data_IF_619153382311
#
_entry.id   IF_619153382311
#
_cell.length_a   1.000
_cell.length_b   1.000
_cell.length_c   1.000
_cell.angle_alpha   90.00
_cell.angle_beta   90.00
_cell.angle_gamma   90.00
#
_symmetry.space_group_name_H-M   'P 1'
#
loop_
_entity.id
_entity.type
_entity.pdbx_description
1 polymer ?
#
# COMPACT_ATOMS: atom_id res chain seq x y z
N UNK A 1 -22.96 8.98 -8.11
CA UNK A 1 -22.15 9.87 -6.91
C UNK A 1 -21.48 8.60 -6.10
N UNK A 2 -20.14 8.78 -5.61
CA UNK A 2 -19.22 7.76 -5.31
C UNK A 2 -19.38 7.73 -3.44
N UNK A 3 -20.12 6.97 -2.86
CA UNK A 3 -20.13 6.37 -1.91
C UNK A 3 -18.93 7.00 -0.80
N UNK A 4 -19.11 8.04 -0.15
CA UNK A 4 -17.66 8.86 0.69
C UNK A 4 -17.97 8.05 2.53
N UNK A 5 -17.27 7.17 2.94
CA UNK A 5 -17.14 6.25 4.33
C UNK A 5 -16.04 6.87 4.69
N UNK A 6 -16.25 7.46 6.10
CA UNK A 6 -15.40 8.41 7.16
C UNK A 6 -14.35 7.08 7.69
N UNK A 7 -13.45 7.60 7.59
CA UNK A 7 -12.91 6.77 9.10
C UNK A 7 -13.43 7.63 10.19
N UNK A 8 -14.32 7.33 11.20
CA UNK A 8 -14.29 7.83 12.32
C UNK A 8 -13.46 7.60 14.04
N UNK A 9 -12.53 6.13 13.80
CA UNK A 9 -11.64 6.02 14.60
C UNK A 9 -10.12 5.94 14.33
N UNK A 10 -9.29 7.08 14.43
CA UNK A 10 -7.97 6.46 13.95
C UNK A 10 -7.37 7.23 15.01
N UNK A 11 -6.02 6.83 15.26
CA UNK A 11 -4.69 6.93 15.85
C UNK A 11 -4.05 6.36 15.75
N UNK A 12 -2.62 6.78 15.44
CA UNK A 12 -1.18 6.21 15.34
C UNK A 12 -0.90 5.62 17.08
N UNK A 13 -0.06 4.28 16.94
CA UNK A 13 0.34 4.14 18.15
C UNK A 13 1.01 5.03 19.06
N UNK A 14 1.78 5.92 18.32
CA UNK A 14 2.24 6.93 19.56
C UNK A 14 0.88 7.75 19.91
N UNK A 15 0.70 8.69 19.40
CA UNK A 15 -0.47 9.19 19.78
C UNK A 15 -1.53 8.62 20.85
N UNK A 16 -2.10 6.80 20.67
CA UNK A 16 -2.20 6.06 22.26
C UNK A 16 -1.33 6.11 23.09
N UNK A 17 -0.12 6.13 22.94
CA UNK A 17 1.02 5.82 24.59
C UNK A 17 0.76 7.08 25.01
N UNK A 18 1.00 8.25 24.15
CA UNK A 18 0.81 9.39 24.68
C UNK A 18 -0.43 10.20 25.44
N UNK A 19 -1.73 9.50 25.56
CA UNK A 19 -2.81 9.50 25.53
C UNK A 19 -3.37 8.70 26.91
N UNK A 20 -1.51 7.32 26.76
CA UNK A 20 -2.77 6.05 27.96
C UNK A 20 -3.76 5.68 27.19
N UNK A 21 -4.67 4.88 26.14
CA UNK A 21 -5.73 4.95 25.62
C UNK A 21 -4.94 3.96 24.88
N UNK A 22 -6.02 2.68 23.93
CA UNK A 22 -5.79 2.12 23.27
C UNK A 22 -6.96 2.04 22.21
N UNK A 23 -6.78 1.22 21.12
CA UNK A 23 -7.60 1.44 19.78
C UNK A 23 -9.31 1.47 19.94
N UNK A 24 -9.42 0.13 21.17
CA UNK A 24 -10.42 0.19 21.84
C UNK A 24 -11.21 1.56 22.36
N UNK A 25 -10.75 2.37 22.79
CA UNK A 25 -10.91 3.44 23.46
C UNK A 25 -11.36 4.34 22.26
N UNK A 26 -10.60 4.85 21.74
CA UNK A 26 -10.97 5.58 20.36
C UNK A 26 -12.29 5.05 19.73
N UNK A 27 -12.43 3.54 19.48
CA UNK A 27 -13.44 2.68 18.39
C UNK A 27 -14.72 3.54 19.26
N UNK A 28 -14.63 3.18 20.92
CA UNK A 28 -15.86 3.08 21.48
C UNK A 28 -16.15 4.42 21.42
N UNK A 29 -15.17 5.50 21.04
CA UNK A 29 -15.21 6.91 21.21
C UNK A 29 -16.52 7.77 20.18
N UNK A 30 -16.17 6.88 18.92
CA UNK A 30 -16.37 7.33 17.43
C UNK A 30 -17.82 6.16 17.90
N UNK A 31 -17.88 5.37 18.13
CA UNK A 31 -19.30 4.42 18.14
C UNK A 31 -20.01 5.07 19.23
N UNK A 32 -19.96 6.20 20.34
CA UNK A 32 -20.77 6.67 20.69
C UNK A 32 -20.75 8.10 19.94
N UNK A 33 -20.14 8.24 19.49
CA UNK A 33 -20.57 9.63 18.59
C UNK A 33 -21.78 9.31 17.09
N UNK A 34 -21.43 8.22 16.45
CA UNK A 34 -22.09 7.50 15.76
C UNK A 34 -23.65 7.30 16.18
N UNK A 35 -23.67 6.69 17.84
CA UNK A 35 -25.01 6.56 18.23
C UNK A 35 -25.37 7.90 18.57
N UNK A 36 -25.25 8.86 18.90
CA UNK A 36 -25.57 10.21 20.06
C UNK A 36 -25.89 10.69 18.95
N UNK A 37 -25.37 10.79 17.41
CA UNK A 37 -25.78 11.76 16.24
C UNK A 37 -26.97 11.22 15.67
N UNK A 38 -27.32 9.59 15.23
CA UNK A 38 -28.01 9.17 14.67
C UNK A 38 -27.48 8.65 13.77
N UNK A 39 -26.17 8.63 13.77
CA UNK A 39 -25.49 8.57 11.97
C UNK A 39 -25.45 6.70 11.55
N UNK A 40 -26.65 6.89 10.50
CA UNK A 40 -26.49 5.27 9.81
C UNK A 40 -25.67 5.31 8.82
N UNK A 41 -24.57 5.64 8.66
CA UNK A 41 -23.80 5.43 7.17
C UNK A 41 -23.03 4.72 7.57
N UNK A 42 -21.66 3.97 6.84
CA UNK A 42 -20.69 3.10 7.38
C UNK A 42 -20.13 3.78 7.40
N UNK A 43 -18.88 3.36 8.76
CA UNK A 43 -17.47 4.44 8.84
C UNK A 43 -16.47 3.22 9.15
N UNK A 44 -15.16 3.30 9.12
CA UNK A 44 -14.07 2.75 9.41
C UNK A 44 -13.30 3.61 10.44
N UNK A 45 -12.51 2.24 10.76
CA UNK A 45 -11.24 2.24 11.66
C UNK A 45 -10.07 2.12 11.37
N UNK A 46 -9.43 3.03 11.91
CA UNK A 46 -7.83 3.30 10.81
C UNK A 46 -6.56 2.84 12.46
N UNK A 47 -5.65 1.83 11.76
CA UNK A 47 -5.07 1.37 12.70
C UNK A 47 -3.93 2.37 12.13
N UNK A 48 -3.31 3.61 12.35
CA UNK A 48 -2.59 4.59 11.41
C UNK A 48 -1.04 4.58 12.14
N UNK A 49 -0.32 4.73 10.90
CA UNK A 49 1.28 4.49 11.14
C UNK A 49 1.98 3.53 11.13
N UNK A 50 1.79 2.47 11.26
CA UNK A 50 2.16 1.14 11.66
C UNK A 50 3.15 0.99 10.88
N UNK A 51 4.31 -0.25 11.50
CA UNK A 51 5.68 -0.02 10.99
C UNK A 51 6.17 -1.23 10.86
N UNK A 52 5.43 -2.06 11.48
CA UNK A 52 5.77 -3.73 12.00
C UNK A 52 4.76 -4.64 12.13
N UNK A 53 4.68 -5.80 11.39
CA UNK A 53 3.71 -6.76 11.61
C UNK A 53 3.33 -6.76 12.79
N UNK A 54 3.70 -7.03 13.86
CA UNK A 54 3.04 -6.93 15.51
C UNK A 54 2.03 -6.50 15.58
N UNK A 55 2.66 -4.86 15.25
CA UNK A 55 1.31 -3.88 15.16
C UNK A 55 0.63 -3.78 13.92
N UNK A 56 0.98 -4.15 13.42
CA UNK A 56 -0.23 -4.57 12.15
C UNK A 56 -1.55 -5.41 12.61
N UNK A 57 -0.73 -6.82 12.88
CA UNK A 57 -1.61 -7.72 13.70
C UNK A 57 -2.44 -7.44 15.07
N UNK A 58 -1.88 -6.12 16.06
CA UNK A 58 -2.19 -5.77 17.34
C UNK A 58 -3.48 -5.19 16.57
N UNK A 59 -3.73 -3.84 15.68
CA UNK A 59 -4.37 -3.50 14.82
C UNK A 59 -5.94 -4.27 14.54
N UNK A 60 -5.13 -5.36 13.86
CA UNK A 60 -6.43 -6.03 13.35
C UNK A 60 -7.19 -6.82 14.46
N UNK A 61 -6.41 -6.86 15.58
CA UNK A 61 -7.35 -7.89 16.89
C UNK A 61 -7.85 -6.47 17.47
N UNK A 62 -8.09 -5.77 17.21
CA UNK A 62 -8.94 -4.35 17.90
C UNK A 62 -9.84 -4.21 17.16
N UNK A 63 -10.00 -4.53 16.41
CA UNK A 63 -11.36 -4.24 15.21
C UNK A 63 -10.63 -3.16 14.31
N UNK A 64 -9.48 -2.79 14.04
CA UNK A 64 -9.16 -1.88 12.78
C UNK A 64 -9.65 -2.62 11.53
N UNK A 65 -10.25 -2.17 10.63
CA UNK A 65 -10.62 -1.92 9.36
C UNK A 65 -10.28 -1.41 8.27
N UNK A 66 -9.13 -0.62 8.34
CA UNK A 66 -8.02 0.06 8.21
C UNK A 66 -6.70 0.27 8.28
N UNK A 67 -5.67 -0.47 7.62
CA UNK A 67 -4.27 -0.36 8.55
C UNK A 67 -3.84 1.05 6.95
N UNK A 68 -2.90 1.93 8.10
CA UNK A 68 -1.74 2.93 7.31
C UNK A 68 -0.45 2.56 7.46
N UNK A 69 -0.06 1.89 6.88
CA UNK A 69 1.54 1.46 6.86
C UNK A 69 2.38 2.19 6.72
N UNK A 70 3.62 2.38 7.58
CA UNK A 70 4.21 4.01 7.57
C UNK A 70 5.89 2.72 7.37
N UNK A 71 6.27 3.27 5.96
CA UNK A 71 7.19 3.07 5.21
C UNK A 71 8.60 3.95 5.45
N UNK A 72 8.71 4.91 5.97
CA UNK A 72 9.63 5.75 6.03
C UNK A 72 10.67 5.24 6.59
N UNK A 73 10.72 4.28 7.49
CA UNK A 73 12.37 3.53 7.78
C UNK A 73 12.95 2.84 6.61
N UNK A 74 12.53 2.71 5.53
CA UNK A 74 12.58 1.73 4.97
C UNK A 74 12.74 2.55 3.41
N UNK A 75 12.61 3.85 3.20
CA UNK A 75 12.92 5.10 2.33
C UNK A 75 13.98 5.31 2.24
N UNK A 76 14.69 5.20 1.04
CA UNK A 76 16.11 5.84 1.11
C UNK A 76 16.49 7.15 0.41
N UNK A 77 16.26 8.01 -0.02
CA UNK A 77 16.70 8.92 -0.82
C UNK A 77 18.29 9.37 -1.15
N UNK A 78 19.11 8.73 -0.48
CA UNK A 78 20.32 9.00 -0.38
C UNK A 78 21.19 8.89 -2.34
N UNK A 79 20.56 7.47 -2.79
CA UNK A 79 20.86 7.67 -3.61
C UNK A 79 20.14 8.68 -5.08
N UNK A 80 19.23 9.40 -4.47
CA UNK A 80 18.62 10.72 -5.77
C UNK A 80 19.64 11.37 -6.12
N UNK A 81 20.78 11.94 -4.90
CA UNK A 81 21.84 13.13 -5.37
C UNK A 81 23.22 12.51 -5.51
N UNK A 82 22.98 11.02 -5.61
CA UNK A 82 24.69 10.12 -5.47
C UNK A 82 24.98 10.06 -6.82
N UNK A 83 26.39 9.90 -7.13
CA UNK A 83 26.99 10.05 -8.23
C UNK A 83 27.06 8.73 -8.90
N UNK A 84 26.73 8.37 -10.78
CA UNK A 84 26.33 7.35 -11.64
C UNK A 84 27.20 5.91 -10.79
N UNK A 85 28.48 6.01 -10.73
CA UNK A 85 29.22 4.94 -10.71
C UNK A 85 28.44 4.44 -9.17
N UNK A 86 28.61 5.09 -7.73
CA UNK A 86 27.61 4.86 -6.92
C UNK A 86 26.42 4.28 -7.11
N UNK A 87 25.36 4.96 -8.01
CA UNK A 87 24.02 4.37 -8.62
C UNK A 87 23.93 3.16 -8.50
N UNK A 88 24.93 2.69 -10.15
CA UNK A 88 24.89 1.52 -11.06
C UNK A 88 25.98 0.42 -9.83
N UNK A 89 27.09 0.38 -9.07
CA UNK A 89 26.96 -0.37 -8.02
C UNK A 89 26.42 -0.83 -7.37
N UNK A 90 25.35 -0.07 -6.38
CA UNK A 90 24.36 -0.47 -5.62
C UNK A 90 23.43 -1.13 -6.23
N UNK A 91 23.18 -0.84 -7.47
CA UNK A 91 22.04 -1.26 -8.16
C UNK A 91 22.46 -2.89 -8.54
N UNK A 92 23.51 -2.96 -8.98
CA UNK A 92 23.64 -4.00 -9.98
C UNK A 92 23.50 -5.04 -8.22
N UNK A 93 23.44 -4.67 -7.43
CA UNK A 93 23.81 -5.81 -5.91
C UNK A 93 21.64 -6.61 -5.97
N UNK A 94 21.31 -5.41 -6.26
CA UNK A 94 19.66 -6.04 -6.64
C UNK A 94 19.46 -7.33 -7.29
N UNK A 95 18.72 -7.73 -7.18
CA UNK A 95 18.28 -9.28 -7.83
C UNK A 95 18.31 -9.38 -9.55
N UNK A 96 18.86 -9.73 -10.28
CA UNK A 96 18.95 -9.20 -11.51
C UNK A 96 17.34 -9.66 -12.14
N UNK A 97 16.47 -11.13 -11.78
CA UNK A 97 15.50 -11.07 -12.22
C UNK A 97 14.39 -9.47 -11.65
N UNK A 98 14.46 -9.02 -10.79
CA UNK A 98 14.30 -8.05 -10.13
C UNK A 98 14.49 -6.50 -11.13
N UNK A 99 15.42 -6.96 -11.71
CA UNK A 99 16.36 -5.22 -12.22
C UNK A 99 15.73 -5.75 -13.85
N UNK A 100 15.98 -6.68 -13.99
CA UNK A 100 14.99 -7.20 -15.45
C UNK A 100 13.68 -6.96 -15.75
N UNK A 101 12.86 -6.95 -14.77
CA UNK A 101 11.17 -7.06 -14.72
C UNK A 101 11.05 -5.31 -14.73
N UNK A 102 12.08 -4.39 -14.05
CA UNK A 102 11.50 -3.29 -13.58
C UNK A 102 12.03 -2.41 -14.82
N UNK A 103 13.50 -2.56 -15.88
CA UNK A 103 14.14 -2.44 -16.78
C UNK A 103 12.43 -2.73 -17.77
N UNK A 104 12.47 -3.69 -18.14
CA UNK A 104 11.60 -4.14 -19.00
C UNK A 104 10.10 -3.28 -18.81
N UNK A 105 9.70 -2.92 -17.92
CA UNK A 105 8.21 -2.42 -17.67
C UNK A 105 8.32 -0.77 -17.53
N UNK A 106 9.49 -0.29 -17.12
CA UNK A 106 9.51 0.73 -16.83
C UNK A 106 10.61 2.61 -17.46
N UNK A 107 11.07 1.17 -18.65
CA UNK A 107 12.06 2.08 -19.21
C UNK A 107 11.60 2.86 -20.38
N UNK A 108 11.95 3.87 -20.71
CA UNK A 108 11.94 5.13 -21.83
C UNK A 108 9.94 5.50 -21.47
N UNK A 109 9.71 5.79 -22.31
CA UNK A 109 8.38 6.20 -22.20
C UNK A 109 6.72 6.00 -21.83
N UNK A 110 6.39 6.26 -20.79
CA UNK A 110 5.03 5.94 -20.47
C UNK A 110 4.12 6.52 -19.92
N UNK A 111 2.96 6.18 -21.11
CA UNK A 111 1.75 7.08 -21.56
C UNK A 111 0.69 6.65 -20.25
N UNK A 112 0.56 7.86 -19.11
CA UNK A 112 -0.38 7.52 -18.30
C UNK A 112 -2.33 7.51 -18.73
N UNK A 113 -3.04 6.98 -18.51
CA UNK A 113 -4.46 7.26 -18.90
C UNK A 113 -4.67 8.70 -18.45
N UNK A 114 -3.98 9.77 -18.21
CA UNK A 114 -4.02 11.14 -18.68
C UNK A 114 -4.03 11.75 -19.63
N UNK A 115 -3.02 10.86 -20.89
CA UNK A 115 -2.00 11.43 -21.50
C UNK A 115 -1.17 12.46 -21.02
N UNK A 116 -1.00 11.99 -20.03
CA UNK A 116 0.65 12.53 -19.24
C UNK A 116 2.08 11.47 -19.96
N UNK A 117 2.68 11.91 -20.21
CA UNK A 117 3.67 11.28 -20.93
C UNK A 117 4.90 11.15 -19.35
N UNK A 118 5.44 9.88 -18.96
CA UNK A 118 6.63 9.90 -17.88
C UNK A 118 8.09 9.40 -19.05
N UNK A 119 8.94 10.02 -18.55
CA UNK A 119 10.07 9.22 -19.55
C UNK A 119 11.31 9.04 -18.41
N UNK A 120 11.68 7.60 -18.06
CA UNK A 120 12.21 6.74 -17.14
C UNK A 120 13.86 6.35 -17.64
N UNK A 121 14.98 7.44 -18.15
CA UNK A 121 16.23 6.42 -18.36
C UNK A 121 16.68 5.65 -17.16
N UNK A 122 17.52 4.73 -17.62
CA UNK A 122 18.34 4.06 -16.94
C UNK A 122 18.70 4.75 -15.66
N UNK A 123 19.42 5.79 -16.04
CA UNK A 123 20.16 6.53 -14.32
C UNK A 123 18.60 6.65 -12.65
N UNK A 124 17.82 7.23 -13.53
CA UNK A 124 16.38 7.64 -12.71
C UNK A 124 16.09 6.78 -12.38
N UNK A 125 15.99 5.23 -13.31
CA UNK A 125 15.21 4.10 -12.34
C UNK A 125 15.86 3.14 -11.68
N UNK A 126 17.26 3.48 -12.06
CA UNK A 126 18.47 2.95 -10.60
C UNK A 126 17.97 3.56 -9.42
N UNK A 127 18.28 4.71 -9.60
CA UNK A 127 17.96 5.48 -8.44
C UNK A 127 16.27 5.19 -7.85
N UNK A 128 15.18 5.56 -8.29
CA UNK A 128 14.09 4.86 -7.65
C UNK A 128 13.94 3.71 -7.27
N UNK A 129 14.22 2.86 -8.09
CA UNK A 129 15.06 1.09 -7.47
C UNK A 129 15.54 0.94 -5.91
N UNK A 130 16.63 1.94 -5.94
CA UNK A 130 17.54 2.07 -4.68
C UNK A 130 16.56 2.83 -3.56
N UNK A 131 15.63 3.62 -4.10
CA UNK A 131 14.64 4.42 -2.92
C UNK A 131 13.90 3.88 -2.49
N UNK A 132 13.35 2.80 -3.37
CA UNK A 132 11.96 2.15 -2.80
C UNK A 132 11.92 0.71 -2.82
N UNK A 133 13.06 0.20 -3.10
CA UNK A 133 13.00 -1.38 -2.96
C UNK A 133 12.50 -1.76 -1.85
N UNK A 134 13.41 -1.67 -1.03
CA UNK A 134 13.55 -2.49 0.59
C UNK A 134 11.91 -1.78 1.21
N UNK A 135 11.34 -0.42 0.83
CA UNK A 135 9.80 0.05 1.26
C UNK A 135 9.04 -0.59 0.89
N UNK A 136 9.38 -1.44 -0.32
CA UNK A 136 8.03 -1.80 -1.06
C UNK A 136 8.41 -3.38 -0.45
N UNK A 137 9.38 -4.19 -0.01
CA UNK A 137 9.48 -5.82 0.28
C UNK A 137 8.83 -5.33 1.43
N UNK A 138 8.81 -4.19 2.51
CA UNK A 138 8.66 -4.10 3.98
C UNK A 138 6.99 -3.96 3.93
N UNK A 139 6.29 -3.23 2.92
CA UNK A 139 4.93 -3.43 2.25
C UNK A 139 4.07 -4.52 2.36
N UNK A 140 4.71 -5.09 1.05
CA UNK A 140 4.66 -6.84 0.85
C UNK A 140 4.35 -7.52 2.61
N UNK A 141 5.53 -7.49 3.26
CA UNK A 141 5.10 -8.00 4.62
C UNK A 141 4.47 -6.98 5.70
N UNK A 142 4.18 -6.24 5.81
CA UNK A 142 3.18 -5.91 6.10
C UNK A 142 1.52 -6.26 5.55
N UNK A 143 1.56 -5.91 4.36
CA UNK A 143 0.08 -6.61 4.23
C UNK A 143 -0.22 -8.02 4.30
N UNK A 144 0.79 -8.83 4.16
CA UNK A 144 0.72 -10.32 4.15
C UNK A 144 0.41 -10.75 5.69
N UNK A 145 1.10 -9.76 6.98
CA UNK A 145 0.40 -9.91 8.47
C UNK A 145 -1.28 -9.50 8.18
N UNK A 146 -1.67 -8.92 7.18
CA UNK A 146 -3.16 -8.82 7.08
C UNK A 146 -3.73 -9.78 6.91
N UNK A 147 -3.28 -10.77 6.14
CA UNK A 147 -3.73 -12.13 6.19
C UNK A 147 -5.19 -12.31 5.11
N UNK A 148 -5.75 -13.30 4.64
CA UNK A 148 -6.77 -13.55 3.84
C UNK A 148 -7.98 -13.16 4.09
N UNK A 149 -8.15 -11.91 4.96
CA UNK A 149 -9.85 -11.43 5.43
C UNK A 149 -10.14 -10.93 4.41
N UNK A 150 -11.50 -10.79 3.93
CA UNK A 150 -11.73 -10.52 2.78
C UNK A 150 -12.92 -8.98 2.82
N UNK A 151 -12.58 -8.01 3.92
CA UNK A 151 -12.75 -6.97 4.03
C UNK A 151 -12.05 -5.76 4.92
N UNK A 152 -10.53 -5.63 4.58
CA UNK A 152 -9.91 -4.65 5.37
C UNK A 152 -9.10 -4.06 4.42
N UNK A 153 -8.98 -2.75 4.56
CA UNK A 153 -8.38 -1.90 3.72
C UNK A 153 -6.52 -1.06 3.80
N UNK A 154 -6.20 -1.48 2.95
CA UNK A 154 -4.71 -1.23 3.38
C UNK A 154 -3.76 -0.27 2.56
N UNK A 155 -3.68 0.76 3.00
CA UNK A 155 -3.00 2.06 2.74
C UNK A 155 -1.61 2.14 2.95
N UNK A 156 -0.73 2.54 1.97
CA UNK A 156 0.38 3.01 1.78
C UNK A 156 0.80 4.31 2.50
N UNK A 157 1.95 4.93 3.53
CA UNK A 157 2.06 5.89 3.69
C UNK A 157 3.96 6.45 3.48
N UNK A 158 4.21 7.46 2.83
CA UNK A 158 5.68 8.06 2.51
C UNK A 158 5.73 7.37 1.32
N UNK A 159 4.88 7.02 0.50
CA UNK A 159 5.16 6.78 -0.89
C UNK A 159 3.73 6.92 -1.52
N UNK A 160 4.72 8.41 -2.68
CA UNK A 160 3.57 9.04 -3.20
C UNK A 160 2.12 8.05 -3.96
N UNK A 161 0.85 8.31 -4.49
CA UNK A 161 0.07 7.42 -3.93
C UNK A 161 0.37 6.64 -6.04
N UNK A 162 1.27 7.63 -6.76
CA UNK A 162 1.57 7.47 -7.91
C UNK A 162 2.41 5.74 -7.87
N UNK A 163 3.27 5.38 -7.45
CA UNK A 163 4.29 4.97 -6.54
C UNK A 163 3.44 3.62 -6.16
N UNK A 164 2.27 3.76 -5.27
CA UNK A 164 1.47 2.78 -5.20
C UNK A 164 0.75 2.08 -6.09
N UNK A 165 0.37 2.56 -6.75
CA UNK A 165 -0.27 1.72 -8.19
C UNK A 165 0.53 0.95 -9.39
N UNK A 166 1.47 1.95 -9.51
CA UNK A 166 2.19 0.99 -10.35
C UNK A 166 3.26 0.30 -9.74
N UNK A 167 4.23 0.70 -8.24
CA UNK A 167 4.37 -0.63 -8.06
C UNK A 167 3.55 -1.67 -7.58
N UNK A 168 2.39 -1.27 -6.76
CA UNK A 168 1.57 -2.73 -6.28
C UNK A 168 0.51 -3.05 -7.05
N UNK A 169 -0.26 -2.17 -7.96
CA UNK A 169 -1.06 -2.89 -9.01
C UNK A 169 -2.63 -2.82 -7.78
N UNK A 170 -2.28 -2.25 -6.94
CA UNK A 170 -3.42 -2.38 -6.40
C UNK A 170 -4.58 -0.87 -6.17
N UNK A 171 -4.76 -1.26 -7.11
CA UNK A 171 -6.05 0.12 -7.52
C UNK A 171 -7.45 -1.10 -6.93
N UNK A 172 -7.25 -2.32 -6.70
CA UNK A 172 -8.38 -2.96 -5.76
C UNK A 172 -7.67 -4.95 -5.73
N UNK A 173 -6.87 -5.33 -4.46
CA UNK A 173 -6.35 -6.27 -4.79
C UNK A 173 -6.99 -7.46 -4.12
N UNK A 174 -7.87 -8.21 -4.86
CA UNK A 174 -8.79 -8.86 -4.15
C UNK A 174 -7.30 -10.37 -4.39
N UNK A 175 -7.16 -11.04 -3.26
CA UNK A 175 -6.58 -12.70 -3.30
C UNK A 175 -7.67 -13.37 -4.12
N UNK A 176 -6.99 -13.93 -5.53
CA UNK A 176 -7.90 -15.25 -5.44
C UNK A 176 -7.26 -16.34 -4.05
N UNK A 177 -7.98 -17.12 -3.77
CA UNK A 177 -8.26 -18.16 -2.69
C UNK A 177 -7.14 -19.14 -2.59
N UNK A 178 -6.27 -19.60 -2.28
CA UNK A 178 -5.45 -20.57 -2.02
C UNK A 178 -4.10 -20.42 -2.87
N UNK A 179 -2.83 -19.47 -1.81
CA UNK A 179 -1.36 -19.72 -2.19
C UNK A 179 -0.65 -19.05 -0.96
N UNK A 180 0.31 -19.49 -0.39
CA UNK A 180 1.48 -18.76 -0.06
C UNK A 180 1.95 -18.10 -0.76
N UNK A 181 2.13 -16.45 -1.02
CA UNK A 181 2.89 -15.69 -1.61
C UNK A 181 4.04 -14.84 -1.47
N UNK A 182 5.48 -15.51 -1.66
CA UNK A 182 7.06 -15.34 -1.44
C UNK A 182 6.83 -14.28 -2.14
N UNK A 183 7.80 -13.17 -1.68
CA UNK A 183 8.30 -12.11 -2.66
C UNK A 183 8.56 -12.71 -3.69
N UNK A 184 8.92 -13.70 -4.88
CA UNK A 184 8.99 -13.89 -5.91
C UNK A 184 7.80 -13.73 -6.76
N UNK A 185 7.04 -14.78 -6.31
CA UNK A 185 5.45 -14.60 -7.11
C UNK A 185 4.88 -13.27 -7.23
N UNK A 186 5.21 -11.82 -6.42
CA UNK A 186 4.55 -10.67 -6.18
C UNK A 186 4.59 -10.20 -7.99
N UNK A 187 6.25 -10.16 -8.15
CA UNK A 187 6.69 -9.14 -9.08
C UNK A 187 5.85 -9.64 -10.36
N UNK A 188 5.73 -11.02 -10.45
CA UNK A 188 4.81 -11.93 -11.95
C UNK A 188 3.16 -12.10 -11.68
N UNK A 189 2.78 -11.82 -10.34
CA UNK A 189 1.62 -11.65 -10.20
C UNK A 189 1.09 -10.10 -10.97
N UNK A 190 1.89 -9.21 -10.24
CA UNK A 190 2.28 -7.79 -10.60
C UNK A 190 2.15 -8.07 -12.33
N UNK A 191 3.03 -8.60 -12.97
CA UNK A 191 3.40 -8.64 -14.34
C UNK A 191 2.41 -8.98 -15.09
N UNK A 192 1.51 -9.88 -14.32
CA UNK A 192 0.35 -10.57 -15.43
C UNK A 192 -0.56 -10.28 -16.05
N UNK A 193 -1.32 -9.12 -15.11
CA UNK A 193 -2.64 -8.76 -15.69
C UNK A 193 -2.55 -7.20 -16.51
N UNK A 194 -2.17 -7.34 -17.71
CA UNK A 194 -2.11 -6.69 -19.00
C UNK A 194 -3.72 -6.77 -19.30
N UNK A 195 -4.40 -7.92 -19.16
CA UNK A 195 -5.73 -8.34 -19.52
C UNK A 195 -7.15 -7.39 -18.28
N UNK A 196 -7.92 -6.55 -19.08
CA UNK A 196 -8.94 -6.09 -18.78
C UNK A 196 -8.88 -5.22 -17.78
N UNK A 197 -8.78 -4.10 -18.91
CA UNK A 197 -9.04 -2.43 -18.27
C UNK A 197 -10.41 -2.36 -18.47
N UNK A 198 -11.24 -2.72 -17.18
CA UNK A 198 -11.99 -2.06 -16.51
C UNK A 198 -12.31 -1.10 -15.98
N UNK A 199 -12.89 0.19 -16.76
CA UNK A 199 -12.99 1.36 -15.83
C UNK A 199 -13.83 1.31 -14.86
N UNK A 200 -13.71 1.78 -13.69
CA UNK A 200 -14.27 1.99 -12.16
C UNK A 200 -16.02 2.71 -12.84
N UNK A 201 -16.58 2.18 -12.87
CA UNK A 201 -18.27 2.49 -13.22
C UNK A 201 -19.23 1.38 -13.45
N UNK A 202 -20.47 0.53 -12.78
CA UNK A 202 -20.94 -0.42 -12.57
C UNK A 202 -20.77 -2.08 -13.28
N UNK A 203 -20.26 -2.72 -12.19
CA UNK A 203 -21.10 -3.81 -12.15
C UNK A 203 -20.24 -4.70 -10.75
N UNK A 204 -20.57 -4.18 -9.08
CA UNK A 204 -20.61 -4.64 -8.40
C UNK A 204 -21.71 -5.06 -7.16
N UNK A 205 -22.71 -4.27 -7.91
CA UNK A 205 -24.29 -4.59 -7.20
C UNK A 205 -25.12 -5.84 -7.59
N UNK A 206 -24.73 -7.24 -8.08
CA UNK A 206 -25.67 -7.94 -8.18
C UNK A 206 -25.51 -9.12 -7.40
N UNK A 207 -24.54 -9.48 -6.29
CA UNK A 207 -24.59 -10.85 -5.69
C UNK A 207 -24.05 -10.72 -4.26
N UNK A 208 -25.08 -10.40 -3.47
CA UNK A 208 -25.71 -10.45 -2.16
C UNK A 208 -25.96 -9.37 -1.71
N UNK A 209 -27.01 -9.35 -1.35
CA UNK A 209 -27.95 -7.81 -1.06
C UNK A 209 -28.16 -6.56 -1.86
#
# INVERSE_FOLDING_TARGET
>A
MEKIVPVLAQQSLRELDLKGRTYQDVIDGATWAVFNTGYEGDWATDGDHLKDADAVISALKQDCTMITADLSDYLSFKFMDADIQTVSREYSKIDPVLRESIEARYRGTITLSSNTELFYNEQLLQRIALSYNRALDHAVKLYQACGSSHRRRFGLQNIHPFIQRQVLGISDYRPACSGSLSSENLWDELAGRSGDIVPCGSDFLQEHF
#
